data_IF_422192951625
#
_entry.id   IF_422192951625
#
_cell.length_a   1.000
_cell.length_b   1.000
_cell.length_c   1.000
_cell.angle_alpha   90.00
_cell.angle_beta   90.00
_cell.angle_gamma   90.00
#
_symmetry.space_group_name_H-M   'P 1'
#
loop_
_entity.id
_entity.type
_entity.pdbx_description
1 polymer ?
#
# COMPACT_ATOMS: atom_id res chain seq x y z
N UNK A 1 -5.46 -8.43 -13.65
CA UNK A 1 -5.01 -7.19 -13.48
C UNK A 1 -5.13 -6.35 -12.21
N UNK A 2 -6.76 -5.77 -11.84
CA UNK A 2 -6.86 -5.06 -10.63
C UNK A 2 -7.04 -6.18 -9.74
N UNK A 3 -7.66 -7.99 -10.08
CA UNK A 3 -8.22 -8.38 -9.32
C UNK A 3 -7.15 -9.02 -8.36
N UNK A 4 -5.73 -9.08 -8.80
CA UNK A 4 -4.61 -9.57 -8.40
C UNK A 4 -4.03 -8.54 -7.38
N UNK A 5 -4.50 -6.88 -7.80
CA UNK A 5 -3.69 -6.04 -7.19
C UNK A 5 -4.45 -6.44 -5.42
N UNK A 6 -5.75 -6.73 -5.62
CA UNK A 6 -7.19 -6.78 -4.98
C UNK A 6 -6.42 -7.95 -3.86
N UNK A 7 -6.17 -9.15 -3.84
CA UNK A 7 -5.71 -10.42 -3.64
C UNK A 7 -4.36 -9.92 -2.94
N UNK A 8 -2.76 -9.42 -3.57
CA UNK A 8 -2.42 -9.32 -2.67
C UNK A 8 -2.12 -8.03 -1.91
N UNK A 9 -3.03 -7.24 -1.99
CA UNK A 9 -3.13 -6.45 -0.68
C UNK A 9 -4.07 -7.12 0.47
N UNK A 10 -4.61 -7.97 0.20
CA UNK A 10 -5.68 -8.85 0.98
C UNK A 10 -4.56 -9.67 1.62
N UNK A 11 -3.34 -10.45 1.26
CA UNK A 11 -2.00 -11.44 1.67
C UNK A 11 -1.39 -10.61 2.53
N UNK A 12 -0.87 -9.36 2.26
CA UNK A 12 -0.15 -8.19 2.76
C UNK A 12 -0.85 -7.74 3.99
N UNK A 13 -1.79 -7.81 4.14
CA UNK A 13 -2.52 -7.53 5.60
C UNK A 13 -2.88 -8.52 6.99
N UNK A 14 -3.09 -10.29 5.81
CA UNK A 14 -2.99 -11.16 6.54
C UNK A 14 -1.87 -11.46 7.43
N UNK A 15 -0.48 -11.17 6.21
CA UNK A 15 0.89 -11.44 6.79
C UNK A 15 1.35 -10.63 7.89
N UNK A 16 0.77 -8.96 7.62
CA UNK A 16 1.17 -8.15 8.79
C UNK A 16 0.29 -8.16 10.14
N UNK A 17 -0.87 -9.11 10.33
CA UNK A 17 -1.86 -9.92 11.28
C UNK A 17 -0.42 -10.66 12.34
N UNK A 18 -0.13 -11.75 11.17
CA UNK A 18 0.94 -12.96 11.47
C UNK A 18 2.52 -12.09 12.24
N UNK A 19 2.57 -11.35 12.03
CA UNK A 19 4.10 -10.43 11.61
C UNK A 19 4.84 -10.75 10.78
N UNK A 20 4.62 -11.58 9.93
CA UNK A 20 5.43 -11.55 8.74
C UNK A 20 5.54 -10.67 7.77
N UNK A 21 6.94 -9.48 8.14
CA UNK A 21 6.86 -8.45 7.13
C UNK A 21 7.56 -9.04 5.87
N UNK A 22 8.26 -9.58 6.10
CA UNK A 22 8.90 -10.02 4.66
C UNK A 22 7.76 -10.55 3.43
N UNK A 23 6.86 -11.17 4.01
CA UNK A 23 5.69 -11.82 2.61
C UNK A 23 5.30 -10.56 2.76
N UNK A 24 4.97 -9.85 3.75
CA UNK A 24 3.96 -8.63 3.89
C UNK A 24 4.50 -7.46 2.73
N UNK A 25 5.44 -7.46 2.49
CA UNK A 25 6.01 -6.54 2.00
C UNK A 25 6.61 -7.26 0.68
N UNK A 26 6.97 -8.37 0.36
CA UNK A 26 6.56 -8.79 -1.00
C UNK A 26 5.44 -8.85 -1.77
N UNK A 27 4.46 -9.17 -0.89
CA UNK A 27 2.99 -8.69 -1.44
C UNK A 27 2.57 -7.36 -1.93
N UNK A 28 2.90 -6.41 -0.89
CA UNK A 28 3.08 -4.96 -1.27
C UNK A 28 3.45 -4.59 -2.76
N UNK A 29 4.73 -5.70 -3.07
CA UNK A 29 5.30 -5.18 -4.02
C UNK A 29 4.09 -5.47 -4.89
N UNK A 30 4.32 -7.22 -5.53
CA UNK A 30 3.70 -7.16 -6.25
C UNK A 30 2.26 -6.71 -6.52
N UNK A 31 1.86 -6.26 -5.11
CA UNK A 31 0.33 -5.26 -5.43
C UNK A 31 0.66 -3.78 -6.36
N UNK A 32 1.94 -3.31 -5.96
CA UNK A 32 2.37 -1.76 -6.60
C UNK A 32 2.98 -1.97 -8.11
N UNK A 33 3.68 -3.71 -8.53
CA UNK A 33 3.76 -3.39 -9.84
C UNK A 33 2.68 -3.49 -11.06
N UNK A 34 1.86 -4.37 -10.57
CA UNK A 34 0.61 -4.89 -11.21
C UNK A 34 -0.17 -3.36 -11.44
N UNK A 35 -0.58 -2.44 -10.41
CA UNK A 35 -0.70 -1.48 -10.68
C UNK A 35 -0.40 -0.61 -11.76
N UNK A 36 1.16 0.20 -11.52
CA UNK A 36 2.08 0.57 -12.39
C UNK A 36 1.75 0.20 -13.70
N UNK A 37 1.59 -1.18 -14.33
CA UNK A 37 1.70 -1.41 -15.38
C UNK A 37 0.11 -1.27 -16.30
N UNK A 38 -0.94 -1.12 -15.16
CA UNK A 38 -2.14 -0.36 -15.59
C UNK A 38 -2.46 1.53 -15.84
N UNK A 39 -1.56 1.49 -15.15
CA UNK A 39 -1.43 3.34 -15.32
C UNK A 39 -1.54 3.64 -16.78
N UNK A 40 -2.05 4.29 -17.26
CA UNK A 40 -1.92 5.42 -18.55
C UNK A 40 -0.28 6.10 -18.24
N UNK A 41 0.79 6.51 -19.00
CA UNK A 41 1.83 6.93 -18.63
C UNK A 41 1.22 8.64 -18.65
N UNK A 42 1.67 8.90 -17.44
CA UNK A 42 1.71 10.85 -17.75
C UNK A 42 1.53 11.64 -18.75
N UNK A 43 0.48 12.55 -18.96
CA UNK A 43 0.75 13.13 -19.95
C UNK A 43 1.56 14.36 -20.48
N UNK A 44 2.61 14.34 -19.72
CA UNK A 44 3.71 15.15 -19.78
C UNK A 44 4.88 14.72 -18.58
N UNK A 45 6.10 14.55 -19.22
CA UNK A 45 7.30 14.51 -18.54
C UNK A 45 7.44 15.84 -18.18
N UNK A 46 6.73 16.32 -16.40
CA UNK A 46 7.18 16.84 -16.01
C UNK A 46 8.31 16.75 -14.84
N UNK A 47 9.58 17.06 -15.30
CA UNK A 47 10.99 16.87 -14.00
C UNK A 47 10.91 17.14 -12.78
N UNK A 48 10.08 18.09 -12.38
CA UNK A 48 9.21 18.48 -11.30
C UNK A 48 8.46 17.44 -10.49
N UNK A 49 7.42 16.69 -11.25
CA UNK A 49 6.73 16.28 -10.58
C UNK A 49 7.38 15.03 -10.43
N UNK A 50 7.53 14.38 -9.14
CA UNK A 50 8.07 13.45 -8.47
C UNK A 50 7.31 12.23 -8.15
N UNK A 51 7.18 10.76 -8.92
CA UNK A 51 6.21 9.89 -9.23
C UNK A 51 6.06 9.56 -7.73
N UNK A 52 5.10 9.70 -7.18
CA UNK A 52 4.22 8.89 -5.70
C UNK A 52 4.60 7.67 -5.97
N UNK A 53 4.70 6.98 -6.86
CA UNK A 53 4.73 5.42 -7.20
C UNK A 53 5.94 5.42 -6.63
N UNK A 54 7.41 5.76 -7.59
CA UNK A 54 8.76 5.65 -6.99
C UNK A 54 8.91 5.68 -5.18
N UNK A 55 8.13 6.72 -4.55
CA UNK A 55 8.56 6.79 -2.78
C UNK A 55 7.69 5.51 -2.50
N UNK A 56 6.56 4.70 -2.70
CA UNK A 56 5.89 3.65 -2.39
C UNK A 56 7.00 2.89 -2.86
N UNK A 57 7.71 2.53 -3.77
CA UNK A 57 8.23 1.46 -4.28
C UNK A 57 10.05 1.45 -3.27
N UNK A 58 9.84 2.88 -2.84
CA UNK A 58 11.30 2.85 -1.97
C UNK A 58 10.80 2.72 -0.13
N UNK A 59 9.55 2.43 -0.36
CA UNK A 59 8.55 2.52 1.22
C UNK A 59 8.54 0.57 1.59
N UNK A 60 8.35 0.37 0.24
CA UNK A 60 8.01 -1.26 0.30
C UNK A 60 9.27 -1.34 0.83
N UNK A 61 10.20 -1.43 -0.25
CA UNK A 61 11.67 -2.00 -0.11
C UNK A 61 12.79 -1.91 1.45
N UNK A 62 12.17 -0.84 1.98
CA UNK A 62 12.70 -0.49 3.32
C UNK A 62 11.77 -1.04 4.12
N UNK A 63 10.77 -1.10 4.13
CA UNK A 63 9.55 -2.59 4.46
C UNK A 63 10.72 -3.83 5.17
N UNK A 64 10.98 -4.07 3.27
CA UNK A 64 11.34 -5.41 3.13
C UNK A 64 12.44 -5.55 4.19
N UNK A 65 13.61 -4.86 4.19
CA UNK A 65 14.54 -4.61 5.01
C UNK A 65 14.33 -4.36 6.79
N UNK A 66 13.13 -4.06 7.21
CA UNK A 66 12.78 -3.38 8.57
C UNK A 66 13.45 -2.17 8.57
N UNK A 67 13.48 -1.02 7.86
CA UNK A 67 14.14 0.20 8.27
C UNK A 67 12.29 0.67 8.11
N UNK A 68 11.84 0.61 9.34
CA UNK A 68 10.49 1.02 9.23
C UNK A 68 10.45 3.33 9.68
N UNK A 69 11.55 3.70 9.89
CA UNK A 69 11.17 5.01 10.14
C UNK A 69 11.80 5.98 8.53
N UNK A 70 12.11 5.04 7.81
CA UNK A 70 12.40 5.26 6.17
C UNK A 70 11.64 4.91 5.34
N UNK A 71 10.63 3.62 5.87
CA UNK A 71 9.50 3.23 4.97
C UNK A 71 8.54 4.85 5.18
N UNK A 72 8.25 4.80 6.44
CA UNK A 72 7.52 5.90 6.71
C UNK A 72 7.35 7.36 6.30
N UNK A 73 9.10 7.00 5.75
CA UNK A 73 8.79 8.26 5.55
C UNK A 73 8.99 8.84 3.70
N UNK A 74 9.20 7.77 3.60
CA UNK A 74 8.66 7.45 1.79
C UNK A 74 7.20 7.41 2.17
N UNK A 75 6.37 6.81 2.69
CA UNK A 75 4.86 6.79 2.67
C UNK A 75 4.92 8.47 3.13
N UNK A 76 5.40 9.12 3.61
CA UNK A 76 4.88 10.44 3.85
C UNK A 76 5.12 11.30 2.63
N UNK A 77 5.87 11.19 1.62
CA UNK A 77 6.68 11.86 0.51
C UNK A 77 5.51 11.27 -0.60
N UNK A 78 5.40 9.92 -0.62
CA UNK A 78 4.62 9.94 -1.51
C UNK A 78 2.91 10.49 -1.60
N UNK A 79 2.64 10.26 0.13
CA UNK A 79 1.23 10.99 -0.04
C UNK A 79 1.39 12.95 -0.25
N UNK A 80 2.41 13.33 -0.04
CA UNK A 80 2.59 14.79 -0.07
C UNK A 80 2.59 14.85 -1.94
N UNK A 81 2.99 14.25 -2.47
CA UNK A 81 3.36 13.99 -4.12
C UNK A 81 1.98 13.77 -5.01
N UNK A 82 1.13 12.81 -3.97
CA UNK A 82 0.23 12.65 -4.67
C UNK A 82 -0.97 13.83 -3.75
N UNK A 83 -1.02 14.49 -3.09
CA UNK A 83 -1.93 15.11 -2.37
C UNK A 83 -3.30 15.80 -3.47
N UNK A 84 -2.82 16.33 -4.46
CA UNK A 84 -3.63 16.79 -5.30
C UNK A 84 -4.37 16.25 -6.34
N UNK A 85 -4.30 14.73 -6.14
CA UNK A 85 -5.30 13.72 -6.97
C UNK A 85 -5.66 12.50 -5.43
N UNK A 86 -5.36 12.55 -4.60
CA UNK A 86 -6.03 11.79 -3.61
C UNK A 86 -7.15 12.34 -2.67
N UNK A 87 -8.10 11.49 -2.70
CA UNK A 87 -9.36 12.03 -1.85
C UNK A 87 -8.86 12.31 -0.45
N UNK A 88 -9.63 12.99 0.44
CA UNK A 88 -8.86 13.77 1.70
C UNK A 88 -9.60 12.50 2.61
N UNK A 89 -10.12 11.90 2.34
CA UNK A 89 -10.27 10.43 3.45
C UNK A 89 -9.05 9.29 3.02
N UNK A 90 -8.81 8.93 2.08
CA UNK A 90 -7.99 8.18 1.50
C UNK A 90 -6.38 8.68 2.02
N UNK A 91 -6.59 10.07 2.23
CA UNK A 91 -5.37 10.49 2.17
C UNK A 91 -4.88 10.36 3.76
N UNK A 92 -5.86 10.69 4.53
CA UNK A 92 -6.31 10.74 6.19
C UNK A 92 -5.85 9.09 6.68
N UNK A 93 -6.20 8.48 5.96
CA UNK A 93 -6.20 7.09 6.15
C UNK A 93 -4.74 6.44 6.09
N UNK A 94 -4.27 6.94 4.58
CA UNK A 94 -2.61 6.76 4.23
C UNK A 94 -1.79 7.50 5.34
N UNK A 95 -2.34 8.12 5.91
CA UNK A 95 -1.46 9.07 6.94
C UNK A 95 -1.32 8.57 7.84
N UNK A 96 -2.18 7.73 8.42
CA UNK A 96 -2.68 6.23 9.43
C UNK A 96 -1.68 5.44 9.19
N UNK A 97 -1.55 5.31 8.30
CA UNK A 97 -0.73 3.78 7.47
C UNK A 97 0.36 4.21 7.91
N UNK A 98 0.84 5.23 7.49
CA UNK A 98 2.38 6.05 7.84
C UNK A 98 3.02 6.07 9.01
N UNK A 99 1.67 6.20 10.18
CA UNK A 99 2.34 6.87 11.29
C UNK A 99 2.22 4.89 11.71
N UNK A 100 1.47 4.04 11.89
CA UNK A 100 1.17 2.88 12.22
C UNK A 100 2.88 2.07 11.72
N UNK A 101 3.25 1.77 10.24
CA UNK A 101 4.58 1.97 10.02
C UNK A 101 5.54 2.05 11.22
N UNK A 102 5.79 3.90 11.23
CA UNK A 102 6.93 4.38 12.03
C UNK A 102 6.55 3.45 13.43
N UNK A 103 5.42 3.68 13.66
CA UNK A 103 5.11 2.85 15.02
C UNK A 103 5.59 1.21 15.24
N UNK A 104 5.83 1.12 13.93
CA UNK A 104 5.83 -1.15 14.54
C UNK A 104 4.67 -1.37 14.79
N UNK A 105 3.54 -0.66 14.64
CA UNK A 105 1.88 -1.39 14.76
C UNK A 105 1.68 -2.41 13.45
N UNK A 106 1.92 -3.55 13.40
CA UNK A 106 1.57 -4.46 12.46
C UNK A 106 0.04 -4.36 12.41
N UNK A 107 -0.32 -4.93 13.57
CA UNK A 107 -2.28 -5.16 13.77
C UNK A 107 -2.47 -3.65 13.41
N UNK A 108 -2.15 -2.40 13.36
CA UNK A 108 -2.85 -1.32 12.57
C UNK A 108 -2.87 -1.24 11.30
N UNK A 109 -1.66 -1.61 10.78
CA UNK A 109 -1.25 -2.11 9.42
C UNK A 109 -1.82 -2.73 8.16
N UNK A 110 -2.09 -4.06 9.06
CA UNK A 110 -3.09 -5.21 8.43
C UNK A 110 -4.74 -4.35 8.50
N UNK A 111 -5.17 -3.29 9.58
CA UNK A 111 -5.98 -2.86 9.69
C UNK A 111 -6.42 -2.31 8.59
N UNK A 112 -5.64 -0.76 8.47
CA UNK A 112 -5.80 -0.24 7.37
C UNK A 112 -5.34 -0.35 5.97
N UNK A 113 -4.91 -2.04 5.51
CA UNK A 113 -4.92 -2.44 4.21
C UNK A 113 -6.43 -3.13 4.01
N UNK A 114 -6.72 -4.06 5.07
CA UNK A 114 -7.89 -4.50 5.01
C UNK A 114 -9.30 -3.72 4.60
N UNK A 115 -8.80 -2.59 5.56
CA UNK A 115 -10.07 -1.64 4.72
C UNK A 115 -10.03 -1.15 4.16
N UNK A 116 -8.46 -0.75 3.39
CA UNK A 116 -8.79 0.01 2.06
C UNK A 116 -8.75 -1.32 0.78
N UNK A 117 -8.73 -2.65 1.11
CA UNK A 117 -9.20 -3.79 0.15
C UNK A 117 -10.78 -3.74 0.12
N UNK A 118 -11.66 -3.74 1.43
CA UNK A 118 -13.03 -3.56 1.43
C UNK A 118 -13.54 -2.59 0.71
N UNK A 119 -12.71 -0.97 0.74
CA UNK A 119 -13.48 -0.01 -0.03
C UNK A 119 -13.03 -0.39 -1.66
N UNK A 120 -12.07 -1.06 -2.39
CA UNK A 120 -12.15 -1.67 -3.59
C UNK A 120 -12.75 -2.55 -4.00
N UNK A 121 -13.49 -3.34 -3.27
CA UNK A 121 -14.14 -4.25 -3.57
C UNK A 121 -15.66 -3.92 -3.60
N UNK A 122 -16.17 -3.05 -2.82
CA UNK A 122 -17.21 -2.60 -2.46
C UNK A 122 -18.01 -3.57 -1.59
N UNK A 123 -19.11 -3.82 -0.80
CA UNK A 123 -19.91 -4.70 0.00
C UNK A 123 -19.78 -6.22 -0.66
N UNK A 124 -19.11 -6.51 -1.60
CA UNK A 124 -19.42 -7.59 -2.66
C UNK A 124 -18.26 -8.60 -1.63
N UNK A 125 -18.81 -9.28 -0.69
CA UNK A 125 -18.19 -10.42 0.30
C UNK A 125 -17.13 -11.04 -0.12
N UNK A 126 -16.26 -10.92 0.01
CA UNK A 126 -14.81 -11.66 -0.39
C UNK A 126 -15.37 -13.04 0.38
N UNK A 127 -15.47 -14.06 -0.13
CA UNK A 127 -15.99 -15.33 0.74
C UNK A 127 -14.88 -15.85 1.01
N UNK A 128 -14.85 -15.83 2.65
CA UNK A 128 -13.83 -16.77 3.03
C UNK A 128 -13.63 -18.40 2.16
N UNK A 129 -12.13 -18.46 1.13
CA UNK A 129 -12.30 -19.68 1.15
C UNK A 129 -11.81 -20.39 2.12
N UNK A 130 -13.12 -21.63 1.97
CA UNK A 130 -12.54 -22.48 3.03
C UNK A 130 -11.29 -23.29 2.59
N UNK A 131 -10.18 -23.44 3.22
CA UNK A 131 -9.56 -24.70 3.08
C UNK A 131 -10.31 -26.06 3.50
N UNK A 132 -10.20 -26.54 2.23
CA UNK A 132 -11.12 -28.09 2.67
C UNK A 132 -9.37 -28.69 2.57
#
# INVERSE_FOLDING_TARGET
MFRDTIIELDRASKSLFLHDIETAALCLRKALVGHTEMAPPPPSPDPRRTDPFAELFKAVTALEIKEYDLAALCLEKALEQGRDVIPAETYEAAGHFAMAVRRKNFSSMGTFLREAVKSLVGDRVVEPVALN
#
